data_IF_681296005207
#
_entry.id   IF_681296005207
#
_cell.length_a   1.000
_cell.length_b   1.000
_cell.length_c   1.000
_cell.angle_alpha   90.00
_cell.angle_beta   90.00
_cell.angle_gamma   90.00
#
_symmetry.space_group_name_H-M   'P 1'
#
loop_
_entity.id
_entity.type
_entity.pdbx_description
1 polymer ?
#
# COMPACT_ATOMS: atom_id res chain seq x y z
N UNK A 1 49.33 -69.06 1.36
CA UNK A 1 49.97 -69.13 3.01
C UNK A 1 49.83 -67.12 3.01
N UNK A 2 48.82 -67.13 3.83
CA UNK A 2 49.26 -67.03 5.76
C UNK A 2 50.31 -65.73 6.29
N UNK A 3 49.70 -64.68 7.02
CA UNK A 3 49.01 -65.01 8.32
C UNK A 3 48.35 -63.64 8.50
N UNK A 4 47.29 -63.98 9.54
CA UNK A 4 46.54 -63.51 10.15
C UNK A 4 47.69 -62.90 11.96
N UNK A 5 47.31 -62.25 12.19
CA UNK A 5 47.39 -61.43 13.50
C UNK A 5 45.91 -60.64 13.92
N UNK A 6 45.08 -60.88 15.14
CA UNK A 6 43.97 -60.82 15.87
C UNK A 6 44.67 -59.27 16.88
N UNK A 7 43.82 -58.37 16.69
CA UNK A 7 43.31 -57.20 17.96
C UNK A 7 41.93 -57.21 18.28
N UNK A 8 41.51 -57.79 19.10
CA UNK A 8 40.52 -57.25 19.92
C UNK A 8 39.11 -55.99 19.46
N UNK A 9 38.02 -56.42 19.83
CA UNK A 9 36.98 -55.65 19.82
C UNK A 9 36.98 -55.47 21.43
N UNK A 10 36.67 -53.79 20.92
CA UNK A 10 36.05 -53.23 21.95
C UNK A 10 34.45 -52.37 21.92
N UNK A 11 33.47 -52.95 22.43
CA UNK A 11 31.64 -52.30 22.00
C UNK A 11 31.97 -51.62 22.90
N UNK A 12 31.61 -50.09 22.22
CA UNK A 12 30.97 -48.97 22.99
C UNK A 12 29.67 -48.71 22.74
N UNK A 13 29.06 -49.02 23.48
CA UNK A 13 27.46 -48.72 23.68
C UNK A 13 27.13 -47.51 24.20
N UNK A 14 27.22 -46.39 23.18
CA UNK A 14 26.77 -44.86 23.70
C UNK A 14 25.31 -45.07 23.17
N UNK A 15 24.61 -44.74 23.84
CA UNK A 15 23.18 -44.89 24.07
C UNK A 15 22.60 -42.70 24.13
N UNK A 16 22.64 -42.47 22.61
CA UNK A 16 22.03 -41.17 22.48
C UNK A 16 20.34 -40.98 22.64
N UNK A 17 20.23 -40.88 23.57
CA UNK A 17 18.78 -40.69 23.88
C UNK A 17 18.35 -39.46 23.34
N UNK A 18 17.46 -39.32 22.56
CA UNK A 18 16.88 -38.16 22.14
C UNK A 18 15.56 -37.73 23.06
N UNK A 19 15.40 -36.52 23.33
CA UNK A 19 14.39 -35.88 24.19
C UNK A 19 13.67 -35.67 23.48
N UNK A 20 12.43 -36.17 23.77
CA UNK A 20 11.20 -35.94 23.13
C UNK A 20 10.71 -34.59 24.15
N UNK A 21 10.59 -33.59 24.05
CA UNK A 21 10.07 -32.80 24.68
C UNK A 21 8.66 -32.77 25.37
N UNK A 22 8.34 -33.73 26.03
CA UNK A 22 6.44 -33.71 26.48
C UNK A 22 6.10 -32.06 27.23
N UNK A 23 4.79 -32.12 26.40
CA UNK A 23 4.27 -30.78 26.61
C UNK A 23 4.34 -31.09 28.74
N UNK A 24 4.66 -30.04 29.39
CA UNK A 24 4.17 -29.56 30.63
C UNK A 24 2.72 -30.10 31.66
N UNK A 25 2.91 -31.57 31.85
CA UNK A 25 1.52 -31.62 32.40
C UNK A 25 1.85 -30.99 34.29
N UNK A 26 1.07 -29.88 33.85
CA UNK A 26 0.87 -28.97 35.45
C UNK A 26 0.57 -29.82 36.17
N UNK A 27 1.23 -30.08 37.10
CA UNK A 27 0.74 -30.23 38.43
C UNK A 27 -0.41 -29.55 39.08
N UNK A 28 -1.31 -30.71 39.32
CA UNK A 28 -2.57 -30.15 40.39
C UNK A 28 -1.60 -30.33 41.57
N UNK A 29 -1.04 -29.73 42.13
CA UNK A 29 -0.62 -30.05 44.27
C UNK A 29 -2.26 -29.84 44.33
N UNK A 30 -3.10 -30.69 44.88
CA UNK A 30 -4.34 -30.53 45.80
C UNK A 30 -3.90 -31.06 47.14
N UNK A 31 -3.11 -30.02 48.05
CA UNK A 31 -3.46 -30.02 49.77
C UNK A 31 -5.48 -30.28 49.98
N UNK A 32 -5.26 -31.14 50.59
CA UNK A 32 -6.08 -31.64 51.36
C UNK A 32 -6.38 -30.74 52.78
N UNK A 33 -7.40 -29.65 53.01
CA UNK A 33 -7.54 -29.49 54.08
C UNK A 33 -8.11 -30.43 55.24
N UNK A 34 -7.38 -30.74 56.39
CA UNK A 34 -7.96 -31.08 57.51
C UNK A 34 -9.69 -30.80 57.76
N UNK A 35 -10.60 -31.10 58.11
CA UNK A 35 -11.80 -31.28 58.73
C UNK A 35 -12.09 -30.54 59.45
N UNK A 36 -12.70 -29.49 59.79
CA UNK A 36 -13.53 -28.88 60.93
C UNK A 36 -14.08 -27.57 60.60
N UNK A 37 -15.64 -27.44 60.64
CA UNK A 37 -16.54 -26.41 60.96
C UNK A 37 -17.27 -25.92 59.21
N UNK A 38 -18.63 -25.33 59.88
CA UNK A 38 -19.72 -25.07 58.61
C UNK A 38 -19.20 -23.65 58.27
N UNK A 39 -19.48 -23.76 56.88
CA UNK A 39 -19.46 -22.36 56.42
C UNK A 39 -19.27 -22.65 54.58
N UNK A 40 -20.31 -22.52 54.22
CA UNK A 40 -20.49 -22.61 52.45
C UNK A 40 -18.82 -21.92 51.81
N UNK A 41 -18.13 -22.96 51.44
CA UNK A 41 -16.85 -21.41 50.99
C UNK A 41 -16.86 -21.90 49.07
N UNK A 42 -17.60 -20.47 48.87
CA UNK A 42 -17.40 -20.63 47.33
C UNK A 42 -15.83 -21.16 46.89
N UNK A 43 -15.61 -21.64 46.19
CA UNK A 43 -14.86 -21.50 45.63
C UNK A 43 -14.45 -21.27 44.59
N UNK A 44 -13.88 -20.13 44.45
CA UNK A 44 -13.89 -19.06 43.14
C UNK A 44 -12.66 -19.13 42.59
N UNK A 45 -12.98 -20.33 41.33
CA UNK A 45 -12.05 -20.68 40.50
C UNK A 45 -11.63 -19.27 39.57
N UNK A 46 -10.95 -18.53 39.92
CA UNK A 46 -10.34 -17.14 38.92
C UNK A 46 -9.68 -18.44 37.64
N UNK A 47 -10.52 -18.39 35.94
CA UNK A 47 -10.21 -18.85 35.44
C UNK A 47 -9.25 -17.79 34.99
N UNK A 48 -7.43 -17.90 35.11
CA UNK A 48 -6.73 -17.18 34.59
C UNK A 48 -7.11 -16.80 32.90
N UNK A 49 -7.91 -16.01 32.21
CA UNK A 49 -7.47 -15.67 30.93
C UNK A 49 -6.04 -15.49 30.59
N UNK A 50 -5.51 -16.53 29.99
CA UNK A 50 -4.36 -15.97 29.51
C UNK A 50 -4.32 -14.93 28.56
N UNK A 51 -4.43 -13.93 29.14
CA UNK A 51 -4.56 -12.42 28.36
C UNK A 51 -3.50 -12.56 27.11
N UNK A 52 -3.81 -12.55 25.97
CA UNK A 52 -3.08 -12.39 24.44
C UNK A 52 -1.56 -11.04 24.76
N UNK A 53 -0.78 -11.35 24.39
CA UNK A 53 0.26 -10.24 24.36
C UNK A 53 -0.05 -9.05 23.66
N UNK A 54 0.00 -8.11 24.36
CA UNK A 54 -0.61 -7.02 23.51
C UNK A 54 0.58 -5.84 23.82
N UNK A 55 -0.10 -4.38 23.34
CA UNK A 55 1.28 -3.93 23.53
C UNK A 55 -0.35 -2.02 23.43
N UNK A 56 0.71 -1.33 24.38
CA UNK A 56 -0.30 0.10 24.38
C UNK A 56 0.91 1.05 24.29
N UNK A 57 -0.16 2.26 23.66
CA UNK A 57 1.16 3.65 23.29
C UNK A 57 0.76 3.99 24.63
N UNK A 58 2.27 4.70 24.95
CA UNK A 58 2.92 5.60 26.23
C UNK A 58 1.47 6.71 26.19
N UNK A 59 1.00 7.47 25.00
CA UNK A 59 0.16 7.89 25.20
C UNK A 59 -0.89 7.81 24.05
N UNK A 60 -1.95 7.38 24.68
CA UNK A 60 -3.60 6.88 24.07
C UNK A 60 -3.82 8.57 22.50
N UNK A 61 -3.60 9.23 22.62
CA UNK A 61 -3.02 10.20 21.22
C UNK A 61 -2.28 9.56 20.55
N UNK A 62 -1.14 8.61 20.48
CA UNK A 62 -0.63 8.64 19.71
C UNK A 62 -1.11 7.36 19.27
N UNK A 63 -2.32 7.17 18.21
CA UNK A 63 -2.71 6.49 17.92
C UNK A 63 -2.11 5.38 16.77
N UNK A 64 -2.11 4.37 16.57
CA UNK A 64 -1.35 3.55 15.74
C UNK A 64 -1.89 3.38 13.76
N UNK A 65 -1.25 3.49 12.85
CA UNK A 65 -1.31 3.70 11.76
C UNK A 65 -1.26 2.36 11.11
N UNK A 66 -0.32 1.83 11.46
CA UNK A 66 0.56 0.82 9.95
C UNK A 66 1.31 -0.19 10.92
N UNK A 67 1.16 -1.23 10.58
CA UNK A 67 2.05 -2.42 11.04
C UNK A 67 2.92 -3.35 10.17
N UNK A 68 3.92 -3.71 10.52
CA UNK A 68 4.81 -4.55 9.47
C UNK A 68 5.86 -5.36 10.16
N UNK A 69 5.81 -7.23 10.15
CA UNK A 69 6.56 -7.99 10.46
C UNK A 69 7.41 -8.49 9.88
N UNK A 70 8.78 -8.15 10.00
CA UNK A 70 9.69 -8.85 9.86
C UNK A 70 9.68 -10.86 9.81
N UNK A 71 9.77 -11.07 8.47
CA UNK A 71 9.20 -12.41 7.87
C UNK A 71 10.92 -13.15 8.77
N UNK A 72 11.59 -12.87 9.09
CA UNK A 72 13.11 -13.67 9.37
C UNK A 72 13.27 -13.85 10.78
N UNK A 73 12.96 -12.44 11.57
CA UNK A 73 12.95 -12.84 12.99
C UNK A 73 11.37 -12.38 13.50
N UNK A 74 10.65 -11.89 13.28
CA UNK A 74 8.79 -11.87 13.83
C UNK A 74 9.31 -10.92 14.46
N UNK A 75 10.16 -9.64 14.09
CA UNK A 75 9.79 -8.72 15.29
C UNK A 75 8.92 -7.55 14.25
N UNK A 76 8.10 -7.02 15.13
CA UNK A 76 7.02 -6.25 14.50
C UNK A 76 7.32 -4.53 14.53
N UNK A 77 7.23 -3.51 13.41
CA UNK A 77 7.33 -2.26 13.42
C UNK A 77 6.25 -1.93 13.19
N UNK A 78 5.91 -1.20 14.20
CA UNK A 78 4.60 -0.12 14.37
C UNK A 78 4.84 1.34 14.28
N UNK A 79 3.99 1.85 13.17
CA UNK A 79 4.37 2.80 12.94
C UNK A 79 2.80 3.84 13.31
N UNK A 80 3.03 4.80 14.16
CA UNK A 80 2.36 5.31 15.11
C UNK A 80 2.40 7.13 14.73
N UNK A 81 0.87 7.42 15.27
CA UNK A 81 1.62 8.84 15.28
C UNK A 81 2.74 9.56 16.08
N UNK A 82 3.53 10.08 15.71
CA UNK A 82 4.66 10.86 16.56
C UNK A 82 5.69 9.30 16.88
N UNK A 83 5.28 8.59 16.45
CA UNK A 83 6.12 7.81 17.08
C UNK A 83 6.35 6.16 16.05
N UNK A 84 7.70 5.81 15.94
CA UNK A 84 7.47 4.59 15.26
C UNK A 84 8.51 3.11 16.65
N UNK A 85 7.88 1.95 16.46
CA UNK A 85 8.12 0.89 17.47
C UNK A 85 8.40 0.28 16.61
N UNK A 86 9.78 -0.76 17.47
CA UNK A 86 10.44 -1.69 17.23
C UNK A 86 9.61 -2.98 18.04
N UNK A 87 9.22 -3.95 18.02
CA UNK A 87 8.94 -4.78 19.24
C UNK A 87 9.15 -6.27 18.90
N UNK A 88 9.08 -6.75 20.01
CA UNK A 88 9.59 -8.13 19.90
C UNK A 88 8.39 -9.02 19.41
N UNK A 89 8.47 -10.46 19.43
CA UNK A 89 7.57 -11.03 18.68
C UNK A 89 6.22 -11.31 19.80
N UNK A 90 6.77 -11.25 21.13
CA UNK A 90 5.67 -11.31 22.36
C UNK A 90 5.39 -9.76 22.47
N UNK A 91 5.40 -8.88 21.88
CA UNK A 91 5.31 -7.16 21.54
C UNK A 91 5.50 -6.25 23.09
N UNK A 92 7.14 -6.98 23.12
CA UNK A 92 7.16 -6.20 24.19
C UNK A 92 8.21 -5.36 23.31
N UNK A 93 8.76 -3.74 23.60
CA UNK A 93 9.26 -2.72 23.18
C UNK A 93 10.67 -3.06 23.04
N UNK A 94 11.31 -3.31 22.05
CA UNK A 94 12.77 -2.97 21.77
C UNK A 94 13.46 -1.61 21.89
N UNK A 95 13.00 -1.08 20.61
CA UNK A 95 13.10 0.71 20.23
C UNK A 95 11.84 1.42 20.40
N UNK A 96 11.87 2.52 20.46
CA UNK A 96 11.17 3.54 19.71
C UNK A 96 12.04 4.70 19.32
N UNK A 97 11.70 5.15 17.97
CA UNK A 97 11.97 6.41 17.42
C UNK A 97 10.55 7.32 17.19
N UNK A 98 10.96 9.10 18.13
CA UNK A 98 10.50 9.88 17.52
C UNK A 98 10.56 10.37 16.35
N UNK A 99 9.16 10.50 16.06
CA UNK A 99 8.89 11.33 14.54
C UNK A 99 8.29 12.82 14.70
N UNK A 100 7.75 13.17 15.80
CA UNK A 100 6.99 14.20 16.07
C UNK A 100 6.38 14.18 17.32
N UNK A 101 6.37 15.60 18.21
CA UNK A 101 5.15 16.21 17.34
C UNK A 101 6.19 17.32 16.60
N UNK A 102 5.53 17.98 15.35
CA UNK A 102 6.74 19.52 15.89
C UNK A 102 6.34 20.74 14.89
N UNK A 103 6.18 21.96 15.31
CA UNK A 103 5.87 23.54 14.41
C UNK A 103 5.52 23.70 12.94
N UNK A 104 4.37 22.96 12.48
CA UNK A 104 4.11 23.12 11.25
C UNK A 104 3.20 23.20 10.84
N UNK A 105 3.05 23.74 9.41
CA UNK A 105 1.68 24.02 8.91
C UNK A 105 1.44 23.65 7.23
N UNK A 106 0.45 22.98 6.88
CA UNK A 106 -0.07 22.08 5.65
C UNK A 106 0.30 23.42 4.79
N UNK A 107 0.00 24.66 4.84
CA UNK A 107 0.24 25.53 3.87
C UNK A 107 1.19 26.09 3.36
N UNK A 108 2.44 25.56 4.29
CA UNK A 108 3.55 25.92 3.68
C UNK A 108 4.14 24.89 2.85
N UNK A 109 4.64 25.56 1.55
CA UNK A 109 5.29 24.89 0.36
C UNK A 109 6.01 25.68 -0.14
N UNK A 110 7.99 24.97 -0.36
CA UNK A 110 8.33 23.77 0.71
C UNK A 110 8.36 24.28 1.95
N UNK A 111 8.19 23.12 2.81
CA UNK A 111 7.92 22.80 4.09
C UNK A 111 9.51 23.96 4.60
N UNK A 112 8.79 24.34 6.55
CA UNK A 112 10.06 25.09 6.90
C UNK A 112 11.12 25.08 7.03
N UNK A 113 11.47 23.48 7.10
CA UNK A 113 13.22 23.34 7.00
C UNK A 113 14.00 23.45 5.97
N UNK A 114 13.12 23.85 4.43
CA UNK A 114 13.82 24.19 3.18
C UNK A 114 13.58 25.87 3.21
N UNK A 115 12.36 26.34 3.70
CA UNK A 115 12.06 27.82 3.45
C UNK A 115 11.68 28.35 4.35
N UNK A 116 11.66 29.99 4.38
CA UNK A 116 10.45 30.59 6.30
C UNK A 116 9.24 30.61 5.36
N UNK A 117 8.50 30.18 6.39
CA UNK A 117 7.12 30.00 6.09
C UNK A 117 6.49 31.32 6.86
N UNK A 118 5.67 31.92 5.90
CA UNK A 118 4.71 33.48 6.34
C UNK A 118 3.74 33.14 7.03
N UNK A 119 2.56 31.69 7.32
CA UNK A 119 2.11 31.15 7.35
C UNK A 119 2.21 30.74 9.06
N UNK A 120 0.58 31.10 10.29
CA UNK A 120 1.44 30.49 11.67
C UNK A 120 1.48 29.33 11.70
N UNK A 121 2.68 28.64 12.69
CA UNK A 121 3.28 27.43 12.28
C UNK A 121 2.39 27.31 13.78
N UNK A 122 1.83 26.01 14.06
CA UNK A 122 1.19 25.37 15.22
C UNK A 122 2.14 23.90 15.51
N UNK A 123 2.58 23.65 16.51
CA UNK A 123 2.87 22.37 17.15
C UNK A 123 1.54 21.02 16.71
N UNK A 124 2.11 20.56 15.87
CA UNK A 124 1.20 19.71 14.68
C UNK A 124 1.62 18.14 15.39
N UNK A 125 0.85 17.02 15.10
CA UNK A 125 0.92 15.58 15.33
C UNK A 125 1.72 15.29 13.66
N UNK A 126 2.96 14.07 13.80
CA UNK A 126 3.12 13.37 12.85
C UNK A 126 2.71 12.03 12.32
N UNK A 127 1.30 12.04 11.67
CA UNK A 127 0.94 10.80 11.05
C UNK A 127 1.54 9.70 10.52
N UNK A 128 1.85 9.04 11.01
CA UNK A 128 2.75 7.62 10.08
C UNK A 128 1.78 7.37 8.76
N UNK A 129 1.89 7.43 7.83
CA UNK A 129 0.88 7.38 6.57
C UNK A 129 1.96 6.03 5.38
N UNK A 130 2.88 5.62 5.62
CA UNK A 130 3.58 4.74 5.29
C UNK A 130 4.62 3.89 6.03
N UNK A 131 4.64 2.60 5.76
CA UNK A 131 5.98 1.44 6.66
C UNK A 131 5.58 0.80 5.68
N UNK A 132 7.35 0.54 4.90
CA UNK A 132 7.88 -0.50 4.29
C UNK A 132 8.82 -0.88 4.83
N UNK A 133 9.06 -2.49 4.35
CA UNK A 133 10.38 -2.93 4.68
C UNK A 133 11.09 -2.95 3.55
N UNK A 134 12.26 -2.25 3.50
CA UNK A 134 13.87 -2.76 2.55
C UNK A 134 14.34 -3.53 2.73
N UNK A 135 13.83 -4.65 2.86
CA UNK A 135 15.15 -6.16 2.89
C UNK A 135 16.27 -6.29 2.64
N UNK A 136 16.32 -5.74 1.60
CA UNK A 136 17.44 -6.12 0.47
C UNK A 136 19.20 -4.79 1.32
N UNK A 137 18.27 -3.23 1.09
CA UNK A 137 18.90 -2.53 2.04
C UNK A 137 18.76 -2.81 3.86
N UNK A 138 18.32 -3.76 4.31
CA UNK A 138 18.31 -3.56 5.68
C UNK A 138 17.45 -2.69 6.14
N UNK A 139 16.25 -1.95 5.53
CA UNK A 139 15.96 -0.19 6.34
C UNK A 139 14.62 -0.81 6.60
N UNK A 140 14.25 0.01 6.88
CA UNK A 140 12.63 0.72 6.98
C UNK A 140 12.40 2.20 6.54
N UNK A 141 11.61 2.10 5.65
CA UNK A 141 10.96 3.25 4.90
C UNK A 141 9.75 3.76 5.63
N UNK A 142 10.09 4.91 6.35
CA UNK A 142 8.85 5.27 7.16
C UNK A 142 8.08 6.65 6.96
N UNK A 143 7.01 7.09 6.01
CA UNK A 143 6.61 8.16 5.71
C UNK A 143 5.55 8.62 6.75
N UNK A 144 5.85 10.13 6.78
CA UNK A 144 5.11 11.25 7.76
C UNK A 144 3.96 11.92 6.78
N UNK A 145 3.24 12.68 7.69
CA UNK A 145 2.06 13.83 7.63
C UNK A 145 2.89 15.26 7.50
N UNK A 146 3.78 15.32 8.18
CA UNK A 146 4.69 16.33 8.60
C UNK A 146 5.81 16.80 7.41
N UNK A 147 5.74 18.06 7.18
CA UNK A 147 6.63 18.63 5.84
C UNK A 147 6.35 18.33 4.93
N UNK A 148 5.04 18.48 4.30
CA UNK A 148 4.47 18.26 3.26
C UNK A 148 4.86 16.62 3.03
N UNK A 149 5.19 15.63 3.82
CA UNK A 149 4.73 14.24 3.97
C UNK A 149 6.29 13.86 3.10
N UNK A 150 7.83 13.92 4.02
CA UNK A 150 9.00 13.61 4.24
C UNK A 150 8.82 12.36 4.56
N UNK A 151 9.68 11.50 3.97
CA UNK A 151 10.03 9.82 4.67
C UNK A 151 11.45 9.97 4.95
N UNK A 152 11.26 9.04 6.40
CA UNK A 152 12.76 9.19 6.92
C UNK A 152 13.25 7.41 6.60
N UNK A 153 14.40 6.51 6.65
CA UNK A 153 15.01 5.84 6.36
C UNK A 153 15.38 5.29 7.80
N UNK A 154 15.26 4.04 8.18
CA UNK A 154 15.38 3.79 9.85
C UNK A 154 15.88 2.35 9.35
N UNK A 155 17.15 2.33 9.94
CA UNK A 155 17.72 0.57 10.07
C UNK A 155 16.82 -0.17 11.11
N UNK A 156 16.51 -1.71 10.26
CA UNK A 156 15.87 -2.15 11.04
C UNK A 156 16.34 -2.63 12.46
N UNK A 157 17.12 -3.03 12.95
CA UNK A 157 18.16 -3.15 13.87
C UNK A 157 17.63 -2.52 15.22
N UNK A 158 17.96 -1.24 14.78
CA UNK A 158 18.08 -0.14 16.22
C UNK A 158 16.83 1.04 15.80
N UNK A 159 15.58 1.30 14.53
CA UNK A 159 15.78 2.35 14.37
C UNK A 159 16.12 3.45 14.06
N UNK A 160 17.48 3.72 14.04
CA UNK A 160 18.56 4.36 13.95
C UNK A 160 18.39 5.16 11.99
N UNK A 161 18.39 6.43 12.61
CA UNK A 161 18.24 7.40 11.32
C UNK A 161 19.14 7.49 9.82
N UNK A 162 19.17 6.58 9.15
CA UNK A 162 19.87 6.06 8.17
C UNK A 162 19.72 7.29 6.98
N UNK A 163 18.59 8.43 6.89
CA UNK A 163 18.55 9.07 6.05
C UNK A 163 16.91 10.16 6.28
N UNK A 164 17.35 11.23 5.52
CA UNK A 164 15.33 11.61 5.52
C UNK A 164 15.63 13.00 4.55
N UNK A 165 15.44 12.75 3.48
CA UNK A 165 15.60 13.43 2.12
C UNK A 165 14.51 14.76 2.29
N UNK A 166 14.87 15.74 2.54
CA UNK A 166 13.65 16.90 2.10
C UNK A 166 14.36 18.28 1.18
N UNK A 167 15.48 18.17 0.14
CA UNK A 167 16.06 19.30 -0.28
C UNK A 167 14.93 19.29 -1.57
N UNK A 168 14.90 18.24 -2.35
CA UNK A 168 13.51 18.54 -3.62
C UNK A 168 12.25 18.23 -3.70
N UNK A 169 11.37 19.10 -4.56
CA UNK A 169 10.10 18.60 -4.83
C UNK A 169 9.58 16.92 -4.48
N UNK A 170 10.38 16.19 -5.02
CA UNK A 170 10.36 14.78 -5.66
C UNK A 170 10.32 13.97 -3.93
N UNK A 171 11.00 14.54 -3.16
CA UNK A 171 11.41 14.25 -1.31
C UNK A 171 9.79 14.37 -0.96
N UNK A 172 9.09 15.18 -1.37
CA UNK A 172 7.74 15.27 -0.55
C UNK A 172 6.51 14.43 -1.53
N UNK A 173 6.04 13.13 -0.30
CA UNK A 173 5.05 12.83 -0.92
C UNK A 173 3.66 13.41 -0.88
N UNK A 174 3.17 14.02 0.30
CA UNK A 174 1.88 14.76 0.73
C UNK A 174 1.45 14.88 1.49
N UNK A 175 1.21 15.79 2.30
CA UNK A 175 0.82 16.18 4.01
C UNK A 175 -0.65 16.04 3.93
N UNK A 176 -1.23 14.76 3.42
CA UNK A 176 -2.61 14.31 3.85
C UNK A 176 -2.43 13.85 5.58
N UNK A 177 -3.08 14.10 6.50
CA UNK A 177 -3.15 13.76 7.70
C UNK A 177 -3.85 12.37 7.56
N UNK A 178 -4.82 11.60 6.84
CA UNK A 178 -5.23 10.40 6.92
C UNK A 178 -4.24 8.98 6.55
N UNK A 179 -4.24 8.54 7.36
CA UNK A 179 -3.28 7.49 7.67
C UNK A 179 -3.70 6.22 6.47
N UNK A 180 -4.58 6.11 5.99
CA UNK A 180 -4.66 5.15 4.75
C UNK A 180 -5.26 5.22 3.42
N UNK A 181 -4.74 6.54 3.23
CA UNK A 181 -5.01 6.95 1.82
C UNK A 181 -3.38 7.29 1.49
N UNK A 182 -2.49 6.40 1.52
CA UNK A 182 -1.44 6.36 0.72
C UNK A 182 -0.94 4.76 0.73
N UNK A 183 -0.30 4.35 -0.25
CA UNK A 183 0.16 3.16 0.05
C UNK A 183 1.52 2.89 -1.35
N UNK A 184 2.32 2.22 -0.73
CA UNK A 184 3.49 1.87 -1.61
C UNK A 184 4.10 0.52 -1.48
N UNK A 185 4.42 -0.17 -2.71
CA UNK A 185 5.29 -0.86 -3.27
C UNK A 185 6.72 -0.89 -3.40
N UNK A 186 7.72 -1.96 -2.68
CA UNK A 186 8.72 -2.02 -3.01
C UNK A 186 9.31 -2.93 -4.21
N UNK A 187 10.22 -2.53 -5.31
CA UNK A 187 10.32 -3.81 -6.40
C UNK A 187 11.85 -3.93 -7.12
N UNK A 188 12.45 -5.29 -6.56
CA UNK A 188 13.58 -4.95 -6.95
C UNK A 188 13.68 -5.67 -8.58
N UNK A 189 15.08 -5.38 -9.40
CA UNK A 189 15.36 -6.02 -10.27
C UNK A 189 16.91 -6.27 -10.26
N UNK A 190 16.85 -7.86 -9.48
CA UNK A 190 18.01 -8.56 -8.95
C UNK A 190 18.81 -7.55 -8.76
N UNK A 191 20.08 -8.11 -8.91
CA UNK A 191 21.90 -7.49 -7.84
C UNK A 191 22.13 -6.36 -8.76
N UNK A 192 21.82 -5.90 -9.64
CA UNK A 192 22.39 -5.20 -10.60
C UNK A 192 22.08 -3.50 -10.55
N UNK A 193 20.24 -3.54 -10.28
CA UNK A 193 19.93 -2.13 -10.24
C UNK A 193 19.38 -1.85 -8.85
N UNK A 194 19.00 -0.56 -9.02
CA UNK A 194 19.12 -0.18 -7.31
C UNK A 194 17.15 -0.78 -7.25
N UNK A 195 16.73 -0.48 -5.81
CA UNK A 195 15.06 -1.04 -6.02
C UNK A 195 14.64 0.65 -6.36
N UNK A 196 12.84 -0.15 -6.64
CA UNK A 196 12.59 0.98 -7.03
C UNK A 196 11.25 1.01 -5.81
N UNK A 197 10.18 2.29 -6.07
CA UNK A 197 9.23 2.58 -4.82
C UNK A 197 8.25 2.92 -5.97
N UNK A 198 7.16 1.99 -6.30
CA UNK A 198 5.79 2.78 -6.48
C UNK A 198 4.96 3.08 -5.88
N UNK A 199 4.73 4.69 -5.55
CA UNK A 199 4.45 5.02 -4.40
C UNK A 199 2.63 5.81 -5.10
N UNK A 200 1.84 5.32 -4.16
CA UNK A 200 0.46 5.95 -4.51
C UNK A 200 -0.16 7.10 -3.19
N UNK A 201 -0.90 7.98 -3.76
CA UNK A 201 -1.25 9.17 -2.09
C UNK A 201 -2.12 10.42 -2.64
N UNK A 202 -3.02 10.28 -2.00
CA UNK A 202 -3.98 11.38 -2.39
C UNK A 202 -3.49 12.40 -2.12
N UNK A 203 -3.67 13.74 -2.85
CA UNK A 203 -3.64 15.11 -3.30
C UNK A 203 -3.76 16.29 -2.48
N UNK A 204 -5.03 15.83 -1.85
CA UNK A 204 -5.23 16.98 -0.80
C UNK A 204 -5.91 18.67 -1.47
N UNK A 205 -6.36 18.22 -3.07
CA UNK A 205 -6.19 19.67 -3.87
C UNK A 205 -5.07 20.15 -4.34
N UNK A 206 -4.16 19.27 -3.83
CA UNK A 206 -2.40 19.81 -4.88
C UNK A 206 -2.02 19.17 -5.86
N UNK A 207 -2.85 19.11 -6.82
CA UNK A 207 -1.99 18.33 -7.90
C UNK A 207 -1.19 19.06 -8.72
N UNK A 208 -0.86 20.20 -8.29
CA UNK A 208 0.66 21.19 -8.73
C UNK A 208 1.68 20.21 -8.32
N UNK A 209 1.73 19.93 -7.07
CA UNK A 209 2.74 19.87 -6.08
C UNK A 209 3.11 18.27 -5.96
N UNK A 210 2.11 17.22 -6.18
CA UNK A 210 2.21 15.73 -5.70
C UNK A 210 1.70 14.87 -7.01
N UNK A 211 2.15 14.16 -7.27
CA UNK A 211 1.67 13.08 -8.38
C UNK A 211 0.71 11.98 -7.68
N UNK A 212 -0.31 11.70 -8.24
CA UNK A 212 -0.98 10.71 -6.95
C UNK A 212 -0.58 9.42 -7.55
N UNK A 213 0.17 9.31 -8.39
CA UNK A 213 1.03 7.48 -8.53
C UNK A 213 2.18 8.21 -9.44
N UNK A 214 3.63 7.37 -8.41
CA UNK A 214 4.47 7.56 -8.93
C UNK A 214 5.63 6.25 -8.85
N UNK A 215 6.42 6.53 -9.29
CA UNK A 215 7.38 5.53 -9.54
C UNK A 215 8.91 5.82 -9.44
N UNK A 216 9.78 5.78 -8.29
CA UNK A 216 10.82 6.38 -7.80
C UNK A 216 11.84 5.46 -7.34
N UNK A 217 13.16 6.67 -7.66
CA UNK A 217 14.13 5.07 -7.18
C UNK A 217 14.35 5.50 -5.67
N UNK A 218 14.68 4.32 -5.37
CA UNK A 218 15.48 3.71 -4.39
C UNK A 218 17.07 3.59 -4.29
N UNK A 219 17.89 4.72 -3.99
CA UNK A 219 19.06 4.41 -3.95
C UNK A 219 19.43 3.71 -2.46
N UNK A 220 20.87 3.18 -2.67
CA UNK A 220 21.47 1.88 -1.79
C UNK A 220 21.62 2.93 -0.41
N UNK A 221 22.80 4.32 -1.03
CA UNK A 221 23.10 5.13 0.15
C UNK A 221 21.62 5.61 0.58
N UNK A 222 21.71 5.51 1.41
CA UNK A 222 20.64 6.54 1.96
C UNK A 222 20.24 7.81 2.32
N UNK A 223 21.75 8.55 2.16
CA UNK A 223 21.90 10.39 1.88
C UNK A 223 22.09 10.43 0.55
N UNK A 224 22.18 9.34 -0.18
CA UNK A 224 22.47 9.97 -1.91
C UNK A 224 20.67 11.39 -2.14
N UNK A 225 21.41 12.01 -2.78
CA UNK A 225 20.69 13.33 -3.58
C UNK A 225 19.80 12.73 -4.16
N UNK A 226 19.82 11.40 -5.07
CA UNK A 226 19.31 10.99 -6.20
C UNK A 226 17.84 10.03 -5.50
N UNK A 227 17.72 9.75 -3.93
CA UNK A 227 16.83 8.91 -3.14
C UNK A 227 15.60 9.70 -3.47
N UNK A 228 14.33 8.81 -4.11
CA UNK A 228 12.98 9.46 -4.08
C UNK A 228 12.96 10.48 -5.76
N UNK A 229 13.99 10.40 -6.28
CA UNK A 229 13.80 10.81 -7.89
C UNK A 229 12.86 9.83 -8.46
N UNK A 230 12.45 10.42 -9.66
CA UNK A 230 11.82 9.74 -10.55
C UNK A 230 12.33 8.87 -11.32
N UNK A 231 11.68 7.71 -11.74
CA UNK A 231 12.54 6.86 -12.30
C UNK A 231 12.93 7.44 -13.93
N UNK A 232 12.21 8.12 -14.16
CA UNK A 232 12.19 8.70 -15.85
C UNK A 232 11.54 10.20 -15.64
N UNK A 233 12.56 10.47 -16.07
CA UNK A 233 12.09 12.83 -15.90
C UNK A 233 12.31 13.23 -17.18
N UNK A 234 11.41 13.37 -18.42
CA UNK A 234 11.74 14.53 -18.84
C UNK A 234 11.06 16.08 -19.36
N UNK A 235 10.87 16.69 -20.20
CA UNK A 235 10.06 17.73 -19.96
C UNK A 235 8.52 17.47 -20.87
N UNK A 236 8.51 16.04 -21.23
CA UNK A 236 7.26 15.73 -22.08
C UNK A 236 6.43 14.58 -21.08
N UNK A 237 7.29 13.50 -20.31
CA UNK A 237 6.86 12.42 -19.75
C UNK A 237 7.85 12.43 -18.84
N UNK A 238 7.10 11.77 -17.63
CA UNK A 238 7.97 11.38 -16.27
C UNK A 238 7.09 9.94 -15.37
N UNK A 239 8.25 9.01 -15.14
CA UNK A 239 7.03 8.11 -14.22
C UNK A 239 5.89 8.77 -13.10
N UNK A 240 5.50 9.47 -13.13
CA UNK A 240 4.24 9.80 -12.64
C UNK A 240 3.07 10.16 -13.55
N UNK A 241 1.73 9.75 -13.00
CA UNK A 241 0.61 10.61 -12.81
C UNK A 241 -0.09 11.55 -12.01
N UNK A 242 -0.59 12.44 -12.41
CA UNK A 242 -1.48 13.61 -12.19
C UNK A 242 -2.94 13.98 -12.05
N UNK A 243 -3.52 14.28 -10.71
CA UNK A 243 -4.76 14.59 -10.97
C UNK A 243 -5.07 15.48 -12.24
N UNK A 244 -5.22 16.22 -13.49
CA UNK A 244 -5.50 17.82 -13.58
C UNK A 244 -6.50 18.20 -13.34
N UNK A 245 -6.10 19.69 -13.48
CA UNK A 245 -6.51 20.58 -12.54
C UNK A 245 -8.36 20.95 -13.53
N UNK A 246 -8.76 20.55 -14.00
CA UNK A 246 -10.23 20.55 -14.95
C UNK A 246 -11.17 19.57 -14.04
N UNK A 247 -10.55 18.39 -13.24
CA UNK A 247 -11.21 17.73 -12.40
C UNK A 247 -11.78 17.92 -11.14
N UNK A 248 -10.56 18.96 -10.72
CA UNK A 248 -11.06 19.76 -9.29
C UNK A 248 -12.29 20.84 -9.97
N UNK A 249 -12.48 20.95 -11.29
CA UNK A 249 -12.83 22.10 -11.62
C UNK A 249 -14.89 21.64 -11.31
N UNK A 250 -14.80 20.29 -11.74
CA UNK A 250 -16.04 19.43 -11.97
C UNK A 250 -16.00 19.08 -10.42
N UNK A 251 -15.10 18.83 -10.04
CA UNK A 251 -15.08 17.90 -8.11
C UNK A 251 -14.40 18.77 -7.79
N UNK A 252 -14.63 19.57 -6.84
CA UNK A 252 -13.55 20.33 -6.03
C UNK A 252 -12.88 19.15 -4.78
N UNK A 253 -13.39 18.65 -4.58
CA UNK A 253 -13.13 17.69 -3.53
C UNK A 253 -12.45 16.00 -3.85
N UNK A 254 -12.20 15.77 -5.48
CA UNK A 254 -11.70 14.48 -6.24
C UNK A 254 -10.61 14.33 -5.74
N UNK A 255 -10.22 13.53 -4.86
CA UNK A 255 -9.35 12.86 -4.17
C UNK A 255 -9.29 11.49 -4.81
N UNK A 256 -8.17 10.43 -4.76
CA UNK A 256 -8.02 8.90 -4.96
C UNK A 256 -7.41 8.91 -4.04
N UNK A 257 -8.33 7.56 -2.97
CA UNK A 257 -7.92 6.96 -2.05
C UNK A 257 -7.18 5.37 -2.19
N UNK A 258 -5.70 5.26 -1.87
CA UNK A 258 -4.86 4.37 -2.01
C UNK A 258 -4.80 2.97 -1.10
N UNK A 259 -5.95 2.41 -0.72
CA UNK A 259 -6.54 1.43 0.14
C UNK A 259 -5.47 0.04 0.06
N UNK A 260 -4.75 -0.39 -0.78
CA UNK A 260 -3.87 -1.67 -0.79
C UNK A 260 -3.28 -1.67 -1.69
N UNK A 261 -2.28 -2.03 -1.83
CA UNK A 261 -1.09 -2.20 -3.11
C UNK A 261 0.12 -3.41 -3.06
N UNK A 262 0.06 -4.10 -3.96
CA UNK A 262 1.32 -5.36 -3.81
C UNK A 262 1.53 -5.23 -5.40
N UNK A 263 3.04 -6.02 -5.07
CA UNK A 263 3.52 -6.61 -7.04
C UNK A 263 3.04 -8.32 -6.50
N UNK A 264 3.24 -8.39 -8.14
CA UNK A 264 2.84 -10.00 -8.62
C UNK A 264 3.30 -10.12 -9.97
N UNK A 265 4.13 -10.91 -10.66
CA UNK A 265 4.89 -11.39 -11.59
C UNK A 265 5.24 -10.06 -11.92
N UNK A 266 5.11 -9.69 -13.55
CA UNK A 266 6.27 -8.06 -13.75
C UNK A 266 4.67 -6.52 -13.26
N UNK A 267 3.65 -7.37 -12.70
CA UNK A 267 3.18 -5.46 -12.86
C UNK A 267 2.89 -5.60 -10.92
N UNK A 268 2.44 -4.40 -10.62
CA UNK A 268 2.02 -3.40 -9.29
C UNK A 268 0.46 -3.51 -9.84
N UNK A 269 0.40 -3.53 -8.52
CA UNK A 269 -1.47 -2.96 -8.59
C UNK A 269 -1.70 -2.23 -7.21
N UNK A 270 -2.35 -1.32 -7.88
CA UNK A 270 -2.94 -0.44 -6.40
C UNK A 270 -4.64 -1.12 -6.63
N UNK A 271 -5.30 -0.92 -5.43
CA UNK A 271 -6.61 -0.86 -4.91
C UNK A 271 -7.25 0.95 -4.94
N UNK A 272 -8.39 1.07 -5.48
CA UNK A 272 -8.61 2.44 -5.26
C UNK A 272 -9.27 2.71 -4.99
N UNK A 273 -10.40 3.59 -3.88
CA UNK A 273 -11.40 4.43 -3.74
C UNK A 273 -11.73 5.99 -4.36
N UNK A 274 -12.21 6.16 -5.41
CA UNK A 274 -12.59 7.65 -6.14
C UNK A 274 -13.19 7.96 -6.22
N UNK A 275 -14.34 9.04 -6.14
CA UNK A 275 -15.22 10.06 -6.61
C UNK A 275 -15.52 9.19 -8.24
N UNK A 276 -16.81 8.73 -8.61
CA UNK A 276 -17.18 8.82 -9.80
C UNK A 276 -17.70 10.21 -10.66
N UNK A 277 -16.72 10.14 -11.61
CA UNK A 277 -16.86 11.13 -12.27
C UNK A 277 -18.07 11.13 -13.63
N UNK A 278 -19.08 11.81 -12.83
CA UNK A 278 -20.44 11.80 -14.13
C UNK A 278 -21.57 11.32 -13.99
N UNK A 279 -21.89 11.16 -12.53
CA UNK A 279 -23.02 10.81 -11.88
C UNK A 279 -24.24 11.21 -11.84
N UNK A 280 -24.55 12.26 -12.59
CA UNK A 280 -26.01 13.23 -12.65
C UNK A 280 -26.55 13.87 -13.88
N UNK A 281 -27.78 13.34 -14.09
CA UNK A 281 -28.32 14.51 -15.37
C UNK A 281 -27.60 15.82 -15.73
N UNK A 282 -27.71 15.79 -16.90
CA UNK A 282 -27.19 17.29 -17.71
C UNK A 282 -28.29 17.82 -17.73
N UNK A 283 -29.38 18.25 -16.50
CA UNK A 283 -30.66 19.11 -16.28
C UNK A 283 -30.03 19.93 -15.41
N UNK A 284 -29.53 21.26 -15.45
CA UNK A 284 -29.97 22.45 -14.55
C UNK A 284 -30.08 22.29 -13.00
N UNK A 285 -29.54 21.78 -12.00
CA UNK A 285 -29.81 21.53 -10.97
C UNK A 285 -28.50 21.74 -10.11
N UNK A 286 -28.50 23.17 -9.40
CA UNK A 286 -27.13 23.40 -8.43
C UNK A 286 -26.44 22.05 -7.52
N UNK A 287 -25.01 23.04 -7.57
CA UNK A 287 -23.99 22.18 -6.95
C UNK A 287 -23.97 22.17 -5.59
N UNK A 288 -25.01 22.57 -4.78
CA UNK A 288 -25.41 22.12 -3.62
C UNK A 288 -26.04 21.03 -3.30
N UNK A 289 -25.62 20.03 -2.90
CA UNK A 289 -26.54 18.74 -2.96
C UNK A 289 -26.77 17.35 -3.35
N UNK A 290 -25.17 17.50 -4.13
CA UNK A 290 -25.00 16.01 -4.93
C UNK A 290 -24.37 15.13 -3.95
N UNK A 291 -25.16 14.32 -3.90
CA UNK A 291 -24.51 13.26 -2.94
C UNK A 291 -23.53 12.38 -3.91
N UNK A 292 -22.29 12.53 -3.55
CA UNK A 292 -20.90 11.62 -4.29
C UNK A 292 -20.91 10.15 -3.81
N UNK A 293 -20.38 9.60 -4.88
CA UNK A 293 -20.52 8.28 -5.07
C UNK A 293 -19.27 7.98 -5.23
N UNK A 294 -18.60 6.95 -4.66
CA UNK A 294 -17.74 6.37 -5.16
C UNK A 294 -17.55 5.07 -5.69
N UNK A 295 -16.54 4.56 -6.72
CA UNK A 295 -16.31 3.56 -7.08
C UNK A 295 -14.50 3.04 -6.79
N UNK A 296 -14.60 1.57 -6.50
CA UNK A 296 -13.60 0.67 -5.95
C UNK A 296 -12.90 0.26 -7.98
N UNK A 297 -11.87 0.38 -7.36
CA UNK A 297 -10.94 0.07 -8.93
C UNK A 297 -9.49 -0.43 -8.65
N UNK A 298 -9.00 -1.46 -9.67
CA UNK A 298 -7.94 -2.02 -9.47
C UNK A 298 -7.04 -1.43 -10.64
N UNK A 299 -5.97 -0.44 -9.86
CA UNK A 299 -5.15 -0.22 -10.72
C UNK A 299 -3.68 -1.03 -10.98
N UNK A 300 -3.57 -1.17 -12.36
CA UNK A 300 -2.29 -1.97 -12.72
C UNK A 300 -1.11 -1.08 -13.47
N UNK A 301 0.38 -1.32 -13.53
CA UNK A 301 1.24 -0.74 -13.57
C UNK A 301 2.20 -1.35 -13.95
N UNK A 302 2.83 -2.02 -15.25
CA UNK A 302 3.92 -2.32 -15.32
C UNK A 302 5.23 -2.35 -15.04
N UNK A 303 6.08 -3.16 -14.18
CA UNK A 303 7.28 -2.71 -13.47
C UNK A 303 8.09 -1.95 -14.56
N UNK A 304 8.39 -2.45 -15.35
CA UNK A 304 9.56 -1.91 -16.41
C UNK A 304 8.89 -0.58 -17.05
N UNK A 305 7.73 -0.24 -17.15
CA UNK A 305 7.31 0.82 -17.41
C UNK A 305 7.90 1.91 -17.26
N UNK A 306 8.93 2.58 -17.82
CA UNK A 306 9.13 3.78 -16.79
C UNK A 306 8.23 5.28 -17.22
N UNK A 307 7.49 4.63 -18.78
CA UNK A 307 6.59 5.78 -19.36
C UNK A 307 5.56 6.06 -18.84
N UNK A 308 4.75 5.06 -17.62
CA UNK A 308 3.56 4.89 -17.58
C UNK A 308 2.29 4.89 -18.42
N UNK A 309 2.79 4.20 -19.66
CA UNK A 309 2.00 3.92 -20.59
C UNK A 309 0.94 2.97 -20.55
N UNK A 310 1.74 2.02 -19.13
CA UNK A 310 1.09 0.62 -18.96
C UNK A 310 -0.22 0.95 -18.01
N UNK A 311 -0.41 1.86 -17.93
CA UNK A 311 -1.38 2.39 -16.95
C UNK A 311 -3.51 1.95 -17.40
N UNK A 312 -3.61 0.79 -16.30
CA UNK A 312 -5.36 0.56 -16.54
C UNK A 312 -5.79 0.58 -15.27
N UNK A 313 -7.00 0.74 -15.29
CA UNK A 313 -7.75 0.95 -14.19
C UNK A 313 -9.20 -0.19 -14.48
N UNK A 314 -9.76 -0.38 -13.39
CA UNK A 314 -10.64 -1.51 -13.89
C UNK A 314 -11.57 -1.57 -12.52
N UNK A 315 -12.93 -0.80 -12.81
CA UNK A 315 -14.05 -1.16 -11.38
C UNK A 315 -13.89 -2.90 -11.26
N UNK A 316 -13.97 -2.66 -9.62
CA UNK A 316 -14.31 -3.86 -8.54
C UNK A 316 -15.42 -3.57 -8.09
N UNK A 317 -15.68 -4.77 -7.01
CA UNK A 317 -16.59 -5.19 -6.27
C UNK A 317 -17.03 -6.85 -6.70
N UNK A 318 -18.39 -6.90 -5.85
CA UNK A 318 -18.62 -8.20 -5.75
C UNK A 318 -20.43 -8.38 -5.36
N UNK A 319 -21.42 -9.04 -5.46
CA UNK A 319 -22.45 -9.07 -5.45
C UNK A 319 -22.86 -10.41 -4.76
N UNK A 320 -23.85 -10.15 -3.71
CA UNK A 320 -24.13 -11.35 -2.74
C UNK A 320 -25.83 -10.76 -2.74
N UNK A 321 -26.49 -12.08 -3.12
CA UNK A 321 -28.04 -12.01 -2.60
C UNK A 321 -28.99 -10.75 -3.09
N UNK A 322 -28.08 -10.27 -4.65
CA UNK A 322 -29.11 -9.02 -4.74
C UNK A 322 -28.52 -7.61 -4.54
N UNK A 323 -27.66 -7.92 -3.47
CA UNK A 323 -26.69 -6.69 -2.70
C UNK A 323 -25.43 -6.77 -3.18
N UNK A 324 -25.58 -5.05 -4.22
CA UNK A 324 -23.86 -4.58 -4.30
C UNK A 324 -22.51 -4.32 -3.27
N UNK A 325 -21.72 -4.69 -3.08
CA UNK A 325 -20.81 -4.17 -2.12
C UNK A 325 -19.44 -3.60 -3.52
N UNK A 326 -19.63 -2.12 -3.31
CA UNK A 326 -18.47 -1.87 -3.73
C UNK A 326 -17.44 -0.34 -3.56
N UNK A 327 -17.64 -0.40 -2.03
CA UNK A 327 -16.93 0.41 -1.15
C UNK A 327 -16.22 -0.73 -0.37
N UNK A 328 -14.41 -0.35 -1.22
CA UNK A 328 -13.34 -1.05 -0.58
C UNK A 328 -13.12 -0.60 0.59
N UNK A 329 -12.59 -1.54 1.57
CA UNK A 329 -11.88 -1.45 3.20
C UNK A 329 -10.47 -1.92 3.33
N UNK A 330 -10.63 -3.05 3.00
CA UNK A 330 -8.92 -3.80 3.19
C UNK A 330 -9.08 -4.70 2.03
N UNK A 331 -7.69 -4.88 1.73
CA UNK A 331 -7.67 -6.15 0.57
C UNK A 331 -6.32 -7.02 1.44
N UNK A 332 -6.02 -8.06 0.82
CA UNK A 332 -4.93 -9.24 1.15
C UNK A 332 -4.75 -10.23 0.12
N UNK A 333 -2.99 -9.96 -0.80
CA UNK A 333 -2.73 -10.88 -1.38
C UNK A 333 -1.96 -12.12 -1.12
N UNK A 334 -2.81 -13.54 -1.32
CA UNK A 334 -2.24 -14.58 -1.13
C UNK A 334 -2.23 -15.68 -1.82
N UNK A 335 -1.40 -16.73 -1.53
CA UNK A 335 -1.64 -17.94 -2.56
C UNK A 335 -3.29 -18.86 -2.05
N UNK A 336 -3.63 -19.38 -2.99
CA UNK A 336 -4.90 -20.03 -3.01
C UNK A 336 -4.80 -21.04 -2.40
N UNK A 337 -3.97 -21.63 -2.41
CA UNK A 337 -4.01 -22.84 -1.49
C UNK A 337 -4.46 -24.13 -2.12
N UNK A 338 -4.28 -25.64 -1.63
CA UNK A 338 -4.68 -26.69 -2.00
C UNK A 338 -6.73 -26.58 -1.98
N UNK A 339 -7.32 -26.23 -1.05
CA UNK A 339 -8.54 -26.37 -0.68
C UNK A 339 -9.46 -25.42 -1.69
N UNK A 340 -8.55 -23.64 -2.15
CA UNK A 340 -9.66 -22.90 -2.47
C UNK A 340 -9.05 -22.79 -4.00
N UNK A 341 -8.03 -23.66 -4.01
CA UNK A 341 -7.93 -23.27 -5.57
C UNK A 341 -8.62 -24.15 -6.99
N UNK A 342 -9.26 -25.30 -6.32
CA UNK A 342 -10.14 -26.06 -7.58
C UNK A 342 -11.34 -25.15 -7.92
N UNK A 343 -12.01 -24.78 -6.52
CA UNK A 343 -12.91 -23.27 -6.51
C UNK A 343 -12.82 -22.80 -7.70
N UNK A 344 -11.52 -21.77 -7.57
CA UNK A 344 -11.57 -20.98 -8.28
C UNK A 344 -10.74 -20.67 -9.44
N UNK A 345 -11.12 -22.09 -10.07
CA UNK A 345 -10.17 -22.95 -11.15
C UNK A 345 -8.53 -21.88 -11.40
N UNK A 346 -7.62 -22.12 -10.41
CA UNK A 346 -6.36 -22.07 -10.12
C UNK A 346 -5.65 -23.12 -9.39
N UNK A 347 -4.05 -22.55 -9.80
CA UNK A 347 -3.41 -23.72 -9.03
C UNK A 347 -3.39 -23.31 -7.50
N UNK A 348 -2.68 -24.33 -6.68
CA UNK A 348 -2.11 -23.56 -5.28
C UNK A 348 -1.74 -22.77 -4.94
N UNK A 349 0.16 -22.62 -6.05
CA UNK A 349 0.46 -21.47 -5.42
C UNK A 349 0.08 -20.50 -6.28
N UNK A 350 -1.03 -20.17 -7.11
CA UNK A 350 -1.44 -18.80 -7.69
C UNK A 350 -1.78 -17.77 -6.76
N UNK A 351 -1.74 -16.58 -7.03
CA UNK A 351 -1.70 -15.49 -6.35
C UNK A 351 -3.65 -15.18 -6.74
N UNK A 352 -4.04 -14.96 -5.30
CA UNK A 352 -5.53 -14.76 -5.22
C UNK A 352 -5.23 -13.32 -4.06
N UNK A 353 -6.36 -12.47 -4.37
CA UNK A 353 -6.70 -11.19 -3.64
C UNK A 353 -8.09 -11.20 -3.09
N UNK A 354 -7.62 -11.53 -1.90
CA UNK A 354 -9.08 -11.09 -0.49
C UNK A 354 -9.19 -9.79 -0.14
N UNK A 355 -10.76 -9.25 -0.53
CA UNK A 355 -10.89 -7.76 -0.50
C UNK A 355 -12.52 -7.80 0.13
N UNK A 356 -12.16 -6.85 1.41
CA UNK A 356 -13.45 -6.42 1.89
C UNK A 356 -14.28 -5.28 1.47
N UNK A 357 -15.44 -5.13 1.23
CA UNK A 357 -16.55 -4.39 0.89
C UNK A 357 -17.71 -3.83 1.20
N UNK A 358 -17.39 -2.75 1.70
CA UNK A 358 -18.82 -2.20 2.34
C UNK A 358 -19.79 -1.97 1.07
N UNK A 359 -21.30 -2.07 1.35
CA UNK A 359 -22.33 -2.19 0.26
C UNK A 359 -22.60 -0.64 0.47
N UNK A 360 -23.14 -0.86 -0.68
CA UNK A 360 -23.40 0.37 -1.82
C UNK A 360 -22.13 0.95 -2.35
N UNK A 361 -22.48 2.39 -2.59
CA UNK A 361 -21.21 2.93 -3.68
C UNK A 361 -21.09 4.71 -2.71
N UNK A 362 -21.78 4.49 -1.40
CA UNK A 362 -22.11 6.08 -0.95
C UNK A 362 -21.14 5.87 0.77
N UNK A 363 -20.48 6.82 0.43
CA UNK A 363 -19.39 6.43 1.89
C UNK A 363 -20.29 7.22 3.16
N UNK A 364 -20.60 6.08 4.18
CA UNK A 364 -21.29 6.33 4.82
C UNK A 364 -20.32 6.54 6.40
N UNK A 365 -20.34 7.71 7.52
CA UNK A 365 -19.71 7.83 8.92
C UNK A 365 -19.25 6.34 9.09
N UNK A 366 -17.95 6.20 9.98
CA UNK A 366 -17.73 4.75 10.28
C UNK A 366 -18.80 4.36 11.44
N UNK A 367 -19.40 5.31 11.96
CA UNK A 367 -20.13 5.03 12.85
C UNK A 367 -21.13 4.17 12.67
N UNK A 368 -22.07 4.30 11.55
CA UNK A 368 -23.18 3.35 10.88
C UNK A 368 -22.30 1.97 10.96
N UNK A 369 -23.00 0.85 11.18
CA UNK A 369 -23.49 -0.18 10.78
C UNK A 369 -22.92 -0.72 9.37
N UNK A 370 -22.39 -0.90 8.37
CA UNK A 370 -22.32 -1.28 7.33
C UNK A 370 -22.09 -2.47 6.98
N UNK A 371 -23.22 -3.17 6.40
CA UNK A 371 -23.06 -4.09 5.67
C UNK A 371 -21.68 -4.80 5.00
N UNK A 372 -20.91 -5.52 5.08
CA UNK A 372 -20.13 -5.71 4.62
C UNK A 372 -19.87 -7.24 4.00
N UNK A 373 -18.97 -7.84 2.71
CA UNK A 373 -18.79 -8.91 2.40
C UNK A 373 -17.30 -8.88 2.32
N UNK A 374 -17.13 -10.02 2.19
CA UNK A 374 -15.18 -10.85 1.96
C UNK A 374 -15.65 -11.37 0.59
N UNK A 375 -14.71 -11.13 -0.77
CA UNK A 375 -14.62 -11.33 -1.69
C UNK A 375 -13.31 -11.65 -1.84
N UNK A 376 -13.45 -12.70 -3.36
CA UNK A 376 -12.12 -13.70 -3.66
C UNK A 376 -12.04 -13.26 -4.90
N UNK A 377 -10.75 -12.99 -5.36
CA UNK A 377 -10.54 -12.87 -7.13
C UNK A 377 -9.01 -13.10 -7.18
N UNK A 378 -9.23 -14.10 -8.40
CA UNK A 378 -8.46 -14.57 -8.93
C UNK A 378 -7.69 -13.39 -9.95
N UNK A 379 -6.09 -13.25 -9.92
CA UNK A 379 -5.52 -12.93 -9.88
C UNK A 379 -5.10 -12.90 -11.56
N UNK A 380 -5.27 -13.97 -11.85
CA UNK A 380 -5.13 -15.23 -13.64
C UNK A 380 -6.57 -14.25 -14.33
N UNK A 381 -8.04 -14.07 -13.56
CA UNK A 381 -9.12 -13.84 -13.99
C UNK A 381 -9.46 -11.99 -14.06
N UNK A 382 -8.53 -11.47 -13.16
CA UNK A 382 -8.34 -10.38 -13.36
C UNK A 382 -7.17 -9.87 -14.52
N UNK A 383 -6.17 -10.55 -14.60
CA UNK A 383 -5.17 -9.74 -15.95
C UNK A 383 -5.88 -10.59 -17.25
N UNK A 384 -7.01 -11.72 -17.19
CA UNK A 384 -7.75 -11.55 -18.33
C UNK A 384 -8.28 -10.55 -19.15
N UNK A 385 -9.65 -10.09 -17.83
CA UNK A 385 -10.09 -8.88 -17.88
C UNK A 385 -9.39 -7.53 -18.51
N UNK A 386 -8.69 -7.26 -17.85
CA UNK A 386 -7.50 -5.98 -18.29
C UNK A 386 -7.25 -6.44 -19.36
N UNK A 387 -6.46 -8.04 -20.19
CA UNK A 387 -6.02 -8.04 -21.47
C UNK A 387 -7.35 -8.09 -22.75
N UNK A 388 -8.53 -8.53 -21.77
CA UNK A 388 -9.38 -8.54 -23.22
C UNK A 388 -9.99 -6.84 -23.27
N UNK A 389 -9.84 -6.22 -22.64
CA UNK A 389 -10.41 -4.68 -22.63
C UNK A 389 -9.04 -3.82 -23.22
N UNK A 390 -7.91 -4.47 -23.04
CA UNK A 390 -6.86 -3.60 -23.73
C UNK A 390 -6.79 -4.30 -25.39
N UNK A 391 -7.29 -5.32 -25.50
CA UNK A 391 -7.31 -6.03 -26.88
C UNK A 391 -8.20 -5.43 -27.82
N UNK A 392 -10.07 -4.74 -27.09
CA UNK A 392 -10.64 -4.48 -27.61
C UNK A 392 -10.13 -2.33 -27.69
N UNK A 393 -9.72 -2.39 -26.98
CA UNK A 393 -9.35 -1.20 -26.74
C UNK A 393 -8.57 -0.60 -28.72
N UNK A 394 -7.14 -1.67 -28.30
CA UNK A 394 -6.55 -1.84 -30.27
C UNK A 394 -7.14 -2.51 -31.37
N UNK A 395 -8.62 -2.37 -31.09
CA UNK A 395 -9.22 -2.99 -32.22
C UNK A 395 -9.88 -1.26 -32.77
N UNK A 396 -9.97 -0.75 -31.87
CA UNK A 396 -10.77 0.68 -31.97
C UNK A 396 -11.97 0.88 -31.54
N UNK A 397 -12.10 0.12 -30.41
CA UNK A 397 -13.55 0.31 -30.10
C UNK A 397 -13.66 0.79 -28.92
N UNK A 398 -14.68 1.65 -28.92
CA UNK A 398 -14.78 2.22 -27.75
C UNK A 398 -13.81 3.98 -27.19
N UNK A 399 -13.77 4.21 -26.28
CA UNK A 399 -12.82 5.02 -25.83
C UNK A 399 -11.81 4.42 -24.32
N UNK A 400 -11.27 5.50 -24.13
CA UNK A 400 -10.36 5.14 -23.27
C UNK A 400 -10.51 5.54 -22.02
N UNK A 401 -11.93 4.83 -21.32
CA UNK A 401 -12.61 5.02 -20.24
C UNK A 401 -11.89 5.49 -18.69
N UNK A 402 -11.35 6.68 -18.55
CA UNK A 402 -10.61 7.61 -17.93
C UNK A 402 -11.32 8.96 -17.85
N UNK A 403 -12.14 9.20 -16.89
CA UNK A 403 -12.75 10.28 -17.36
C UNK A 403 -12.65 11.22 -15.79
N UNK A 404 -11.50 11.06 -14.94
CA UNK A 404 -10.90 11.91 -14.13
C UNK A 404 -9.73 12.15 -14.36
N UNK A 405 -9.04 11.27 -15.57
CA UNK A 405 -8.12 11.94 -16.42
C UNK A 405 -7.99 12.73 -17.57
N UNK A 406 -9.18 12.70 -18.14
CA UNK A 406 -9.33 13.30 -19.10
C UNK A 406 -10.67 14.42 -19.26
N UNK A 407 -10.59 15.22 -19.37
CA UNK A 407 -11.78 16.21 -19.83
C UNK A 407 -12.57 15.74 -20.84
N UNK A 408 -11.89 14.87 -21.77
CA UNK A 408 -12.84 14.38 -23.16
C UNK A 408 -12.15 13.23 -23.58
N UNK A 409 -13.75 12.76 -24.05
CA UNK A 409 -13.47 11.37 -24.23
C UNK A 409 -12.54 10.88 -25.12
N UNK A 410 -11.31 10.37 -25.19
CA UNK A 410 -10.43 10.06 -25.97
C UNK A 410 -10.49 8.36 -27.58
N UNK A 411 -11.24 8.75 -27.90
CA UNK A 411 -11.65 6.95 -28.60
C UNK A 411 -10.23 6.51 -29.07
N UNK A 412 -10.48 4.97 -28.96
CA UNK A 412 -9.66 3.62 -28.97
C UNK A 412 -9.37 3.89 -30.67
N UNK A 413 -7.45 3.87 -30.40
CA UNK A 413 -6.99 3.61 -32.17
C UNK A 413 -6.87 2.16 -32.29
N UNK A 414 -7.31 2.03 -33.20
CA UNK A 414 -7.17 0.50 -34.09
C UNK A 414 -5.55 0.62 -34.48
N UNK A 415 -4.87 -0.49 -33.94
CA UNK A 415 -3.64 -0.61 -34.00
C UNK A 415 -3.38 -2.38 -34.59
N UNK A 416 -3.05 -2.74 -35.61
CA UNK A 416 -2.90 -4.49 -36.65
C UNK A 416 -2.58 -5.15 -35.03
N UNK A 417 -2.84 -5.98 -34.44
CA UNK A 417 -2.58 -6.93 -33.40
C UNK A 417 -1.51 -7.30 -33.89
N UNK A 418 0.22 -6.64 -32.43
CA UNK A 418 1.22 -7.45 -32.89
C UNK A 418 1.02 -8.71 -32.01
N UNK A 419 1.16 -9.98 -33.31
CA UNK A 419 1.56 -11.36 -32.69
C UNK A 419 2.89 -11.53 -33.07
N UNK A 420 3.80 -11.84 -31.52
CA UNK A 420 4.29 -11.76 -31.01
C UNK A 420 5.84 -10.55 -30.78
N UNK A 421 5.99 -9.65 -30.77
CA UNK A 421 7.41 -9.22 -29.98
C UNK A 421 6.78 -7.83 -29.03
N UNK A 422 7.76 -8.04 -28.22
CA UNK A 422 8.16 -6.70 -26.97
C UNK A 422 6.84 -5.76 -27.08
N UNK A 423 6.45 -5.51 -25.72
CA UNK A 423 5.16 -4.30 -25.52
C UNK A 423 5.63 -3.22 -25.53
N UNK A 424 6.87 -2.99 -25.95
CA UNK A 424 7.50 -1.78 -25.11
C UNK A 424 7.33 -0.82 -26.39
N UNK A 425 7.43 -1.34 -27.68
CA UNK A 425 7.66 0.15 -29.05
C UNK A 425 5.73 0.84 -29.33
N UNK A 426 5.21 0.72 -29.01
CA UNK A 426 3.74 1.24 -29.80
C UNK A 426 3.07 2.13 -28.73
N UNK A 427 3.38 2.27 -27.47
CA UNK A 427 2.67 3.00 -26.72
C UNK A 427 3.00 4.13 -26.99
N UNK A 428 4.74 4.95 -27.11
CA UNK A 428 4.78 6.12 -27.80
C UNK A 428 3.96 6.46 -28.66
N UNK A 429 3.32 6.00 -29.57
CA UNK A 429 2.73 6.64 -30.81
C UNK A 429 1.11 7.32 -30.23
N UNK A 430 0.95 6.52 -29.41
CA UNK A 430 -0.66 6.69 -29.11
C UNK A 430 -0.87 8.16 -28.45
N UNK A 431 0.00 8.13 -27.14
CA UNK A 431 0.25 9.04 -26.03
C UNK A 431 0.47 10.35 -26.22
N UNK A 432 1.76 10.36 -27.66
CA UNK A 432 2.16 11.38 -28.01
C UNK A 432 1.21 12.15 -28.89
N UNK A 433 0.62 11.58 -29.49
CA UNK A 433 -0.68 12.03 -29.92
C UNK A 433 -2.23 12.41 -29.16
N UNK A 434 -1.86 12.54 -28.11
CA UNK A 434 -2.35 13.20 -26.80
C UNK A 434 -2.38 14.23 -26.28
N UNK A 435 -1.35 13.86 -25.79
CA UNK A 435 -0.40 14.74 -25.05
C UNK A 435 0.05 16.23 -25.84
N UNK A 436 0.60 16.10 -26.95
CA UNK A 436 0.99 16.99 -27.69
C UNK A 436 -0.05 18.07 -28.57
N UNK A 437 -1.35 17.45 -28.10
CA UNK A 437 -2.38 18.36 -28.70
C UNK A 437 -2.58 19.65 -27.54
N UNK A 438 -2.10 19.36 -26.49
CA UNK A 438 -3.37 20.53 -25.02
C UNK A 438 -1.82 21.76 -25.47
N UNK A 439 -0.96 21.28 -25.85
CA UNK A 439 0.02 22.01 -26.09
C UNK A 439 0.14 23.51 -27.21
N UNK A 440 -0.56 22.53 -28.24
CA UNK A 440 -1.38 23.67 -29.43
C UNK A 440 -2.54 24.65 -29.42
N UNK A 441 -2.65 24.10 -28.06
CA UNK A 441 -4.36 25.37 -27.97
C UNK A 441 -3.85 26.48 -26.72
N UNK A 442 -2.56 26.00 -26.20
CA UNK A 442 -2.12 27.18 -25.15
C UNK A 442 -1.03 28.05 -25.77
N UNK A 443 -0.53 27.63 -26.93
CA UNK A 443 0.38 28.69 -27.95
C UNK A 443 -0.59 29.79 -28.71
N UNK A 444 -1.60 28.85 -28.92
CA UNK A 444 -3.25 29.84 -29.25
C UNK A 444 -3.65 31.10 -28.72
N UNK A 445 -3.41 31.02 -27.56
CA UNK A 445 -3.70 32.49 -26.88
C UNK A 445 -2.70 33.05 -26.27
N UNK A 446 -1.39 32.91 -26.11
CA UNK A 446 -0.42 33.59 -26.31
C UNK A 446 0.03 34.55 -27.46
N UNK A 447 -1.02 34.60 -28.49
CA UNK A 447 -0.34 35.44 -29.50
C UNK A 447 -1.31 36.69 -29.65
N UNK A 448 -2.48 37.19 -28.83
CA UNK A 448 -2.41 38.32 -28.66
C UNK A 448 -2.61 39.43 -27.38
N UNK A 449 -1.45 39.60 -26.90
CA UNK A 449 -1.36 40.72 -26.07
C UNK A 449 -0.16 41.64 -26.53
#
# INVERSE_FOLDING_TARGET
>A
MTSQIRIRTYFFLCCFLFSLVLPSASQTVVQAPQAQSAGSQVITALLQEEGYASFYAENPEWTFNHLAVDYRNGNVYLGAVNRIYKLSPSLEVQVSHETGPDEDNRKCYPPRIVQPCSEPLTLTNNVNKMLLMDYRENRLLACGSLYQGICKLLRLDDLFKLGEPFHKKEHYLSGVNESGSVFGVIVSYGNASPDMLFVATAVDGKPEYFPTISSRKLARNSEEDGMFAYVFHDEFVASMIKIPSDTFTVIPDFDIYYIYGFASGNFVYFLTLQPEMGGGPTTGSSSAGREQVYTSKIVRLCKADTAFNSYVEVPIGCISGNVEYRLLEAAYLSKAGSILAPSLDVAPDDDVLFAIFSKGQKRRPRQASQDSALCVFSLRKINEKIKERLQSCYKGEGTLDLAWLKVKDIPCSSAQTCQGLELEGLINHAWGLAVGRETRSEEAQRGYR
#
